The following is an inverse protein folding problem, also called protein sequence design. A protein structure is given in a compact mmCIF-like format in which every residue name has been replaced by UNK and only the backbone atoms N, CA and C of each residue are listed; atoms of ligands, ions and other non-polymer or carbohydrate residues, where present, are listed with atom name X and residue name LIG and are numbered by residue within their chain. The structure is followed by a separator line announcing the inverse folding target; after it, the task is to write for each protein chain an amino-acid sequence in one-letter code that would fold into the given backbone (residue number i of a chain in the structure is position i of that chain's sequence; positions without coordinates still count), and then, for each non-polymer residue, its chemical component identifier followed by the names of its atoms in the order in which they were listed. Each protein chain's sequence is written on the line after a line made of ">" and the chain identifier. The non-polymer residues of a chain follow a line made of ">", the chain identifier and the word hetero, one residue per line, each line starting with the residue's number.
data_IF_864924485520
#
_entry.id   IF_864924485520
#
_cell.length_a   1.000
_cell.length_b   1.000
_cell.length_c   1.000
_cell.angle_alpha   90.00
_cell.angle_beta   90.00
_cell.angle_gamma   90.00
#
_symmetry.space_group_name_H-M   'P 1'
#
loop_
_entity.id
_entity.type
_entity.pdbx_description
1 polymer ?
#
# COMPACT_ATOMS: atom_id res chain seq x y z
N UNK A 1 17.23 5.10 -5.47
CA UNK A 1 17.29 4.17 -4.35
C UNK A 1 15.38 5.33 -3.87
N UNK A 2 14.89 4.60 -3.11
CA UNK A 2 14.14 3.40 -3.94
C UNK A 2 13.39 3.64 -5.21
N UNK A 3 12.71 2.93 -5.85
CA UNK A 3 13.14 3.11 -7.35
C UNK A 3 14.40 2.80 -7.72
N UNK A 4 14.84 2.39 -8.88
CA UNK A 4 15.95 2.01 -10.23
C UNK A 4 15.95 3.12 -11.12
N UNK A 5 16.91 3.74 -11.53
CA UNK A 5 17.05 4.19 -13.06
C UNK A 5 16.26 3.83 -13.91
N UNK A 6 16.13 2.81 -14.00
CA UNK A 6 15.18 1.73 -14.75
C UNK A 6 13.56 2.04 -14.46
N UNK A 7 13.06 1.82 -13.29
CA UNK A 7 11.93 2.15 -13.25
C UNK A 7 11.40 3.65 -13.48
N UNK A 8 12.73 4.49 -12.91
CA UNK A 8 11.87 6.04 -13.02
C UNK A 8 11.84 6.09 -14.61
N UNK A 9 12.64 5.37 -15.55
CA UNK A 9 12.38 5.83 -16.94
C UNK A 9 11.41 5.52 -17.56
N UNK A 10 10.92 4.33 -17.05
CA UNK A 10 8.89 3.60 -17.27
C UNK A 10 8.25 4.13 -16.26
N UNK A 11 8.42 4.92 -15.68
CA UNK A 11 7.62 5.58 -14.94
C UNK A 11 7.02 7.05 -15.12
N UNK A 12 8.13 7.70 -15.64
CA UNK A 12 8.66 9.24 -16.84
C UNK A 12 7.72 9.18 -17.69
N UNK A 13 7.72 7.93 -18.32
CA UNK A 13 7.12 7.78 -19.87
C UNK A 13 5.65 7.93 -19.21
N UNK A 14 5.02 6.44 -18.38
CA UNK A 14 3.94 6.02 -18.41
C UNK A 14 2.82 7.24 -17.16
N UNK A 15 3.66 7.99 -16.16
CA UNK A 15 2.87 9.09 -15.43
C UNK A 15 1.99 9.99 -16.08
N UNK A 16 2.11 10.53 -17.37
CA UNK A 16 1.21 11.42 -18.22
C UNK A 16 0.18 10.78 -18.91
N UNK A 17 -0.03 9.27 -18.49
CA UNK A 17 -1.30 9.01 -18.65
C UNK A 17 -2.22 8.26 -17.78
N UNK A 18 -1.75 8.84 -16.28
CA UNK A 18 -2.35 8.45 -15.39
C UNK A 18 -3.12 9.61 -14.44
N UNK A 19 -4.30 9.29 -13.68
CA UNK A 19 -5.06 9.97 -13.29
C UNK A 19 -5.56 9.65 -12.13
N UNK A 20 -7.00 10.24 -11.53
CA UNK A 20 -7.59 9.62 -10.35
C UNK A 20 -7.95 8.38 -10.04
N UNK A 21 -8.85 8.53 -11.61
CA UNK A 21 -9.22 6.84 -11.91
C UNK A 21 -7.89 5.53 -12.33
N UNK A 22 -6.67 6.30 -12.69
CA UNK A 22 -5.50 5.08 -13.22
C UNK A 22 -4.40 5.59 -12.73
N UNK A 23 -3.72 4.99 -11.22
CA UNK A 23 -2.91 5.37 -10.56
C UNK A 23 -1.89 4.34 -9.82
N UNK A 24 -0.91 4.69 -9.20
CA UNK A 24 0.25 3.78 -8.88
C UNK A 24 0.18 3.03 -7.39
N UNK A 25 0.07 2.05 -6.80
CA UNK A 25 0.01 1.55 -5.30
C UNK A 25 0.78 0.83 -4.97
N UNK A 26 0.56 0.20 -3.88
CA UNK A 26 1.36 -1.45 -3.58
C UNK A 26 2.94 -1.30 -3.26
N UNK A 27 4.05 -2.16 -3.78
CA UNK A 27 5.16 -2.05 -3.37
C UNK A 27 6.18 -0.37 -3.50
N UNK A 28 5.57 0.16 -4.56
CA UNK A 28 6.36 1.07 -5.11
C UNK A 28 5.86 2.36 -4.24
N UNK A 29 4.86 2.64 -3.73
CA UNK A 29 4.23 3.97 -3.15
C UNK A 29 4.92 3.32 -1.65
N UNK A 30 5.29 2.67 -0.90
CA UNK A 30 5.62 2.22 0.15
C UNK A 30 7.08 2.63 0.20
N UNK A 31 7.07 1.90 -1.44
CA UNK A 31 9.02 1.79 -0.90
C UNK A 31 9.70 3.18 -2.15
N UNK A 32 8.92 4.47 -2.36
CA UNK A 32 9.71 5.55 -3.28
C UNK A 32 10.46 6.44 -2.66
N UNK A 33 10.83 6.58 -1.31
CA UNK A 33 11.61 7.54 -1.16
C UNK A 33 12.89 6.81 -0.08
N UNK A 34 14.25 8.05 -0.54
CA UNK A 34 15.60 7.27 0.67
C UNK A 34 15.02 6.80 1.62
N UNK A 35 15.62 5.74 2.17
CA UNK A 35 15.89 4.87 3.69
C UNK A 35 14.64 4.23 3.31
N UNK A 36 13.76 3.77 2.43
CA UNK A 36 12.69 2.67 2.64
C UNK A 36 13.44 1.35 2.35
N UNK A 37 13.25 0.35 3.32
CA UNK A 37 13.76 -0.58 3.25
C UNK A 37 13.92 -1.64 2.18
N UNK A 38 13.80 -1.72 0.77
CA UNK A 38 13.61 -2.46 0.18
C UNK A 38 13.56 -1.56 -1.39
N UNK A 39 13.85 -2.38 -2.49
CA UNK A 39 13.15 -1.93 -3.79
C UNK A 39 11.88 -3.05 -4.02
N UNK A 40 10.56 -2.05 -5.20
CA UNK A 40 9.67 -3.43 -5.89
C UNK A 40 10.29 -3.52 -6.82
N UNK A 41 9.89 -4.48 -6.95
CA UNK A 41 9.73 -5.56 -8.27
C UNK A 41 9.01 -5.18 -9.33
N UNK A 42 7.78 -4.90 -8.85
CA UNK A 42 6.22 -4.53 -9.54
C UNK A 42 6.29 -3.15 -9.42
N UNK A 43 5.56 -2.62 -10.47
CA UNK A 43 4.32 -1.32 -10.73
C UNK A 43 2.99 -1.72 -10.89
N UNK A 44 2.43 -1.40 -9.64
CA UNK A 44 0.78 -1.92 -9.62
C UNK A 44 0.07 -0.93 -9.96
N UNK A 45 -0.68 -0.28 -10.97
CA UNK A 45 -0.99 0.39 -11.91
C UNK A 45 -3.07 0.33 -11.29
N UNK A 46 -3.82 0.63 -10.97
CA UNK A 46 -5.26 0.50 -10.12
C UNK A 46 -5.97 1.58 -11.23
N UNK A 47 -7.10 0.76 -11.54
CA UNK A 47 -8.37 1.43 -12.13
C UNK A 47 -9.97 0.89 -11.39
N UNK A 48 -10.35 2.21 -11.13
CA UNK A 48 -12.05 1.81 -10.81
C UNK A 48 -12.56 1.49 -11.78
N UNK A 49 -12.16 1.12 -12.54
CA UNK A 49 -13.39 0.02 -13.73
C UNK A 49 -12.54 -0.51 -14.08
N UNK A 50 -13.65 -1.99 -14.73
CA UNK A 50 -12.70 -2.62 -15.53
C UNK A 50 -12.42 -2.55 -17.07
N UNK A 51 -13.87 -1.83 -17.59
CA UNK A 51 -13.57 -1.20 -18.74
C UNK A 51 -12.40 -0.28 -19.49
N UNK A 52 -11.47 -0.16 -18.38
CA UNK A 52 -10.57 1.34 -18.37
C UNK A 52 -8.97 0.26 -18.50
N UNK A 53 -8.94 -0.71 -17.61
CA UNK A 53 -8.15 -1.34 -17.55
C UNK A 53 -7.14 -2.21 -18.82
N UNK A 54 -7.88 -2.89 -19.92
CA UNK A 54 -7.53 -3.08 -21.39
C UNK A 54 -6.34 -1.92 -22.01
N UNK A 55 -7.43 -0.63 -21.88
CA UNK A 55 -6.96 0.35 -22.72
C UNK A 55 -6.01 0.66 -21.81
N UNK A 56 -5.56 1.00 -21.23
CA UNK A 56 -4.21 1.44 -19.85
C UNK A 56 -3.24 0.48 -20.34
N UNK A 57 -3.51 -0.92 -20.36
CA UNK A 57 -2.33 -1.65 -20.57
C UNK A 57 -2.04 -1.09 -21.84
N UNK A 58 -2.78 -1.41 -22.95
CA UNK A 58 -2.49 -1.09 -24.09
C UNK A 58 -1.60 -0.13 -24.45
N UNK A 59 -2.32 1.22 -24.07
CA UNK A 59 -1.88 2.35 -24.09
C UNK A 59 0.03 2.49 -23.55
N UNK A 60 -0.12 1.64 -22.33
CA UNK A 60 0.85 1.87 -21.87
C UNK A 60 2.11 0.96 -22.36
N UNK A 61 1.79 -0.30 -22.54
CA UNK A 61 2.78 -1.40 -23.85
C UNK A 61 3.13 -0.63 -25.28
N UNK A 62 2.44 0.28 -25.81
CA UNK A 62 2.29 0.79 -26.89
C UNK A 62 3.50 2.12 -27.13
N UNK A 63 3.37 2.74 -25.70
CA UNK A 63 4.09 3.88 -25.32
C UNK A 63 5.73 3.37 -25.09
N UNK A 64 5.72 2.12 -24.09
CA UNK A 64 7.23 1.44 -24.28
C UNK A 64 7.83 1.02 -25.11
N UNK A 65 6.85 0.12 -25.93
CA UNK A 65 7.86 -0.44 -27.30
C UNK A 65 8.43 0.82 -28.24
N UNK A 66 7.40 1.61 -28.41
CA UNK A 66 7.85 2.75 -29.28
C UNK A 66 8.87 3.59 -28.42
N UNK A 67 9.02 3.73 -26.81
CA UNK A 67 10.11 4.10 -26.60
C UNK A 67 11.80 2.86 -26.29
N UNK A 68 11.52 2.23 -27.25
CA UNK A 68 12.11 0.86 -27.31
C UNK A 68 12.65 -0.12 -26.39
N UNK A 69 11.82 0.48 -25.30
CA UNK A 69 11.63 -1.20 -24.28
C UNK A 69 11.05 -2.70 -25.33
N UNK A 70 11.07 -3.77 -24.48
CA UNK A 70 10.98 -5.14 -25.13
C UNK A 70 9.70 -5.56 -24.46
N UNK A 71 8.35 -5.94 -24.29
CA UNK A 71 7.21 -6.25 -23.87
C UNK A 71 6.46 -7.35 -24.20
N UNK A 72 6.74 -7.73 -23.02
CA UNK A 72 5.92 -9.33 -23.24
C UNK A 72 4.84 -9.19 -22.32
N UNK A 73 3.53 -10.02 -22.83
CA UNK A 73 2.63 -10.34 -21.80
C UNK A 73 3.09 -11.57 -21.22
N UNK A 74 2.91 -11.71 -19.88
CA UNK A 74 2.95 -12.76 -19.34
C UNK A 74 0.97 -13.56 -18.52
N UNK A 75 0.24 -12.53 -18.46
CA UNK A 75 -1.04 -12.31 -18.67
C UNK A 75 -2.03 -11.46 -18.97
N UNK A 76 -3.56 -11.78 -20.11
CA UNK A 76 -4.57 -10.93 -20.22
C UNK A 76 -5.30 -11.44 -19.52
N UNK A 77 -6.77 -10.81 -18.99
CA UNK A 77 -7.86 -11.24 -18.27
C UNK A 77 -8.89 -9.86 -18.12
N UNK A 78 -9.65 -9.66 -18.50
CA UNK A 78 -10.93 -8.73 -18.28
C UNK A 78 -10.48 -7.66 -16.99
N UNK A 79 -9.97 -8.21 -16.16
CA UNK A 79 -9.86 -7.01 -14.72
C UNK A 79 -8.36 -7.23 -14.22
N UNK A 80 -7.26 -7.99 -15.05
CA UNK A 80 -6.16 -7.98 -14.93
C UNK A 80 -5.26 -8.34 -16.04
N UNK A 81 -4.38 -7.35 -16.23
CA UNK A 81 -2.98 -7.76 -17.13
C UNK A 81 -1.81 -7.34 -16.23
N UNK A 82 -1.25 -8.05 -16.79
CA UNK A 82 0.34 -8.39 -16.34
C UNK A 82 1.32 -8.17 -17.67
N UNK A 83 2.38 -7.63 -17.68
CA UNK A 83 3.43 -7.45 -18.78
C UNK A 83 4.97 -7.45 -17.75
N UNK A 84 5.85 -7.90 -19.02
CA UNK A 84 7.19 -7.52 -18.27
C UNK A 84 8.10 -7.04 -19.52
N UNK A 85 8.06 -5.66 -18.71
CA UNK A 85 9.14 -4.86 -20.17
C UNK A 85 10.48 -4.90 -19.54
N UNK A 86 10.95 -4.38 -20.48
CA UNK A 86 12.96 -4.96 -20.96
C UNK A 86 13.55 -4.13 -21.49
N UNK A 87 14.61 -3.31 -21.47
CA UNK A 87 15.48 -3.09 -22.22
C UNK A 87 17.03 -2.95 -21.41
N UNK A 88 18.38 -3.44 -22.36
CA UNK A 88 19.42 -3.26 -22.13
C UNK A 88 19.77 -4.24 -20.52
N UNK A 89 19.16 -5.38 -20.46
CA UNK A 89 19.70 -6.71 -19.47
C UNK A 89 18.82 -6.00 -18.28
N UNK A 90 18.13 -4.89 -18.11
CA UNK A 90 16.82 -4.72 -16.83
C UNK A 90 15.38 -5.01 -17.07
N UNK A 91 14.63 -5.29 -16.08
CA UNK A 91 13.19 -5.82 -16.65
C UNK A 91 12.55 -5.00 -15.26
N UNK A 92 11.19 -4.51 -15.62
CA UNK A 92 9.79 -4.44 -14.76
C UNK A 92 8.98 -5.17 -14.87
N UNK A 93 8.58 -5.55 -13.91
CA UNK A 93 6.70 -6.33 -13.87
C UNK A 93 6.22 -5.05 -13.64
N UNK A 94 4.91 -4.77 -14.85
CA UNK A 94 3.88 -4.06 -14.78
C UNK A 94 2.57 -5.00 -14.64
N UNK A 95 2.07 -4.45 -13.78
CA UNK A 95 0.57 -5.20 -13.18
C UNK A 95 -0.65 -4.04 -13.55
N UNK A 96 -1.75 -4.33 -14.16
CA UNK A 96 -2.77 -3.50 -14.14
C UNK A 96 -3.96 -4.03 -14.01
N UNK A 97 -5.05 -3.61 -12.70
CA UNK A 97 -5.62 -4.17 -12.52
C UNK A 97 -7.00 -3.36 -12.21
N UNK A 98 -8.33 -4.04 -12.07
CA UNK A 98 -9.05 -3.38 -11.09
C UNK A 98 -9.15 -3.25 -9.58
N UNK A 99 -9.63 -1.98 -8.80
CA UNK A 99 -9.47 -1.87 -7.66
C UNK A 99 -10.76 -1.63 -6.87
N UNK A 100 -10.89 -1.68 -5.63
CA UNK A 100 -11.99 -0.78 -4.97
C UNK A 100 -11.92 0.50 -5.06
N UNK A 101 -12.87 1.40 -5.55
CA UNK A 101 -12.75 2.89 -5.28
C UNK A 101 -13.40 3.23 -3.70
N UNK A 102 -13.57 2.05 -3.04
CA UNK A 102 -13.59 2.29 -1.83
C UNK A 102 -12.30 2.63 -1.03
N UNK A 103 -11.90 3.99 -0.53
CA UNK A 103 -10.67 4.41 0.40
C UNK A 103 -11.07 5.83 1.07
N UNK A 104 -9.81 5.67 1.94
CA UNK A 104 -10.37 6.58 3.48
C UNK A 104 -9.88 8.58 2.32
N UNK A 105 -8.59 8.44 1.42
CA UNK A 105 -8.03 10.01 1.36
C UNK A 105 -8.49 9.46 -0.60
N UNK A 106 -8.51 10.62 -1.06
CA UNK A 106 -8.82 10.68 -2.52
C UNK A 106 -7.05 10.01 -3.26
N UNK A 107 -7.14 9.71 -4.51
CA UNK A 107 -5.82 9.99 -4.86
C UNK A 107 -4.86 10.74 -5.17
N UNK A 108 -3.54 10.78 -4.88
CA UNK A 108 -3.02 11.88 -5.14
C UNK A 108 -2.09 12.21 -5.87
N UNK A 109 -1.91 13.44 -6.66
CA UNK A 109 -1.04 13.67 -7.45
C UNK A 109 0.79 13.44 -7.12
N UNK A 110 1.55 13.09 -8.04
CA UNK A 110 2.62 12.74 -7.48
C UNK A 110 3.56 13.12 -8.88
N UNK A 111 4.74 13.91 -8.67
CA UNK A 111 5.77 13.89 -9.83
C UNK A 111 6.31 13.10 -10.51
N UNK A 112 6.79 11.88 -9.62
CA UNK A 112 7.09 10.41 -10.32
C UNK A 112 6.54 9.44 -10.71
N UNK A 113 5.26 9.29 -9.87
CA UNK A 113 4.47 8.38 -10.13
C UNK A 113 2.93 9.34 -10.87
N UNK A 114 3.06 10.01 -11.26
CA UNK A 114 1.55 10.80 -11.91
C UNK A 114 0.94 11.02 -10.99
N UNK A 115 -0.24 9.68 -10.77
CA UNK A 115 -0.79 9.80 -9.34
C UNK A 115 -0.89 8.32 -8.52
N UNK A 116 -0.88 8.56 -7.40
CA UNK A 116 -0.66 7.49 -6.22
C UNK A 116 -1.75 6.93 -5.11
N UNK A 117 -2.17 5.78 -4.91
CA UNK A 117 -2.87 5.61 -3.79
C UNK A 117 -2.13 6.67 -2.65
N UNK A 118 -3.03 6.91 -2.06
CA UNK A 118 -2.91 8.07 -0.26
C UNK A 118 -1.77 6.63 0.55
N UNK A 119 -0.65 7.01 1.16
CA UNK A 119 -0.24 6.23 1.88
C UNK A 119 -0.72 5.20 2.92
N UNK A 120 -1.83 5.88 3.23
CA UNK A 120 -2.57 5.12 4.27
C UNK A 120 -3.42 4.47 4.24
N UNK A 121 -3.64 4.49 2.88
CA UNK A 121 -5.22 3.39 1.97
C UNK A 121 -4.01 2.32 1.89
N UNK A 122 -2.36 2.73 1.53
CA UNK A 122 -1.71 1.44 0.66
C UNK A 122 -1.47 0.88 2.07
N UNK A 123 -1.01 1.52 2.77
CA UNK A 123 -0.57 0.65 4.52
C UNK A 123 -2.08 -0.24 5.36
N UNK A 124 -2.98 0.05 4.80
CA UNK A 124 -4.64 -1.07 4.88
C UNK A 124 -4.23 -2.25 3.99
N UNK A 125 -3.88 -1.86 2.83
CA UNK A 125 -4.05 -2.82 1.88
C UNK A 125 -2.61 -3.74 1.79
N UNK A 126 -1.72 -3.32 2.84
CA UNK A 126 -0.45 -3.95 3.32
C UNK A 126 -1.16 -4.87 4.30
N UNK A 127 -1.12 -4.46 5.08
CA UNK A 127 -1.99 -5.56 6.02
C UNK A 127 -3.13 -6.22 5.69
N UNK A 128 -3.86 -6.30 4.58
CA UNK A 128 -5.18 -7.10 4.15
C UNK A 128 -4.32 -8.01 3.14
N UNK A 129 -3.65 -7.50 2.32
CA UNK A 129 -2.36 -8.48 1.99
C UNK A 129 -1.39 -9.78 2.69
N UNK A 130 -1.14 -9.13 3.73
CA UNK A 130 -0.33 -10.22 4.51
C UNK A 130 -1.08 -11.02 5.27
N UNK A 131 -2.58 -10.48 5.60
CA UNK A 131 -3.23 -11.35 6.20
C UNK A 131 -4.09 -12.29 4.87
N UNK A 132 -4.10 -11.98 4.17
CA UNK A 132 -4.12 -12.83 3.01
C UNK A 132 -3.15 -13.98 2.11
N UNK A 133 -2.25 -13.54 2.30
CA UNK A 133 -0.60 -14.73 2.00
C UNK A 133 0.35 -14.47 2.70
N UNK A 134 1.00 -15.37 2.53
CA UNK A 134 2.37 -15.36 3.01
C UNK A 134 3.76 -15.08 2.10
N UNK A 135 3.57 -13.24 1.87
CA UNK A 135 4.85 -13.37 0.83
C UNK A 135 5.61 -11.96 1.88
N UNK A 136 6.86 -12.26 1.95
CA UNK A 136 7.99 -11.90 3.07
C UNK A 136 8.16 -10.19 2.94
N UNK A 137 8.03 -9.61 1.17
CA UNK A 137 7.88 -8.45 1.04
C UNK A 137 6.77 -7.19 1.74
N UNK A 138 5.92 -7.97 1.95
CA UNK A 138 4.32 -7.67 2.88
C UNK A 138 4.73 -7.56 4.50
N UNK A 139 5.47 -8.67 5.21
CA UNK A 139 5.77 -8.11 5.93
C UNK A 139 7.22 -7.63 6.36
N UNK A 140 7.85 -7.14 5.53
CA UNK A 140 8.61 -6.19 5.55
C UNK A 140 8.40 -4.59 5.24
N UNK A 141 7.24 -4.51 4.48
CA UNK A 141 6.09 -3.43 4.28
C UNK A 141 5.74 -2.67 5.71
N UNK A 142 4.89 -3.95 5.85
CA UNK A 142 3.87 -3.63 7.34
C UNK A 142 4.96 -3.30 8.83
N UNK A 143 6.47 -3.77 8.78
CA UNK A 143 7.08 -3.20 9.63
C UNK A 143 7.61 -1.89 9.77
N UNK A 144 7.61 -1.41 8.17
CA UNK A 144 8.19 -0.34 7.97
C UNK A 144 7.20 0.98 8.40
N UNK A 145 6.17 0.72 8.07
CA UNK A 145 4.70 1.45 8.21
C UNK A 145 4.77 1.77 9.77
N UNK A 146 4.43 0.45 10.42
CA UNK A 146 4.28 0.63 11.84
C UNK A 146 5.13 1.83 12.44
N UNK A 147 6.89 1.84 11.79
CA UNK A 147 7.39 2.30 12.38
C UNK A 147 7.73 3.46 12.14
N UNK A 148 7.14 3.76 10.53
CA UNK A 148 7.17 5.44 10.39
C UNK A 148 5.79 6.66 9.51
N UNK A 149 4.70 5.54 9.80
CA UNK A 149 3.47 6.06 9.51
C UNK A 149 2.35 5.92 10.69
N UNK A 150 2.21 5.10 10.42
CA UNK A 150 0.72 4.66 11.70
C UNK A 150 0.97 2.91 12.36
N UNK A 151 0.81 2.97 13.36
CA UNK A 151 0.93 1.89 14.57
C UNK A 151 0.52 0.50 13.43
N UNK A 152 1.00 -0.54 13.91
CA UNK A 152 -0.12 -2.03 13.10
C UNK A 152 -1.59 -1.73 14.00
N UNK A 153 -1.48 -1.33 14.96
CA UNK A 153 -3.08 -1.81 15.82
C UNK A 153 -3.88 -0.32 14.34
N UNK A 154 -3.58 0.90 14.55
CA UNK A 154 -4.18 1.77 13.79
C UNK A 154 -4.44 1.26 12.40
N UNK A 155 -3.51 0.75 11.81
CA UNK A 155 -3.45 0.44 10.44
C UNK A 155 -4.53 -1.14 10.06
N UNK A 156 -4.38 -1.55 10.97
CA UNK A 156 -5.70 -2.61 11.61
C UNK A 156 -6.80 -2.72 11.37
N UNK A 157 -6.93 -2.02 12.61
CA UNK A 157 -8.55 -1.38 13.13
C UNK A 157 -8.65 -0.42 11.56
N UNK A 158 -8.62 0.40 10.93
CA UNK A 158 -8.79 1.21 9.93
C UNK A 158 -9.06 0.11 8.67
N UNK A 159 -8.38 -0.65 8.61
CA UNK A 159 -8.30 -2.04 7.34
C UNK A 159 -9.76 -2.27 7.65
N UNK A 160 -10.38 -2.81 8.48
CA UNK A 160 -11.60 -3.78 8.76
C UNK A 160 -12.56 -2.75 7.94
N UNK A 161 -12.61 -1.61 7.64
CA UNK A 161 -13.75 -1.01 6.77
C UNK A 161 -14.00 -1.28 5.15
N UNK A 162 -12.04 -1.90 4.68
CA UNK A 162 -12.20 -2.19 3.08
C UNK A 162 -12.66 -3.58 2.99
N UNK A 163 -12.32 -4.38 4.54
CA UNK A 163 -13.12 -5.76 4.27
C UNK A 163 -13.71 -6.06 5.35
N UNK A 164 -14.83 -6.09 5.38
CA UNK A 164 -15.79 -5.89 6.69
C UNK A 164 -15.94 -7.55 7.28
N UNK A 165 -15.59 -8.42 6.27
CA UNK A 165 -15.34 -9.74 6.98
C UNK A 165 -14.35 -10.25 7.91
N UNK A 166 -13.29 -9.09 8.02
CA UNK A 166 -12.61 -9.11 9.48
C UNK A 166 -12.83 -7.91 10.78
N UNK A 167 -12.44 -8.82 11.93
CA UNK A 167 -12.53 -7.53 12.83
C UNK A 167 -10.93 -7.97 13.13
N UNK A 168 -10.54 -6.48 14.13
CA UNK A 168 -8.96 -6.37 14.37
C UNK A 168 -8.18 -7.39 14.71
N UNK A 169 -9.03 -7.94 15.73
CA UNK A 169 -8.41 -9.34 16.56
C UNK A 169 -7.67 -10.38 15.36
N UNK A 170 -9.07 -10.88 14.54
CA UNK A 170 -8.70 -11.44 13.23
C UNK A 170 -7.74 -10.97 12.50
N UNK A 171 -8.07 -10.73 12.26
CA UNK A 171 -6.92 -9.82 11.13
C UNK A 171 -5.16 -10.08 11.90
N UNK A 172 -5.22 -9.47 12.70
CA UNK A 172 -3.93 -9.96 13.29
C UNK A 172 -3.11 -10.84 13.64
N UNK A 173 -4.57 -11.97 13.77
CA UNK A 173 -3.95 -13.39 13.64
C UNK A 173 -3.90 -14.17 12.21
N UNK A 174 -4.35 -13.67 11.61
CA UNK A 174 -4.16 -14.35 10.15
C UNK A 174 -2.87 -13.83 9.33
N UNK A 175 -2.41 -12.53 9.75
CA UNK A 175 -1.24 -11.66 9.60
C UNK A 175 0.07 -12.40 10.21
N UNK A 176 -0.26 -13.19 11.78
CA UNK A 176 0.26 -14.10 12.59
C UNK A 176 0.96 -15.33 11.88
N UNK A 177 -0.30 -15.94 11.29
CA UNK A 177 0.09 -17.26 10.40
C UNK A 177 0.78 -17.05 9.48
N UNK A 178 0.57 -15.62 8.70
CA UNK A 178 1.63 -15.73 7.50
C UNK A 178 2.57 -15.25 7.55
N UNK A 179 2.98 -14.81 8.47
CA UNK A 179 4.28 -14.26 9.10
C UNK A 179 5.59 -15.05 9.01
N UNK A 180 5.37 -16.21 8.96
CA UNK A 180 6.31 -17.48 9.45
C UNK A 180 7.42 -17.90 7.87
N UNK A 181 8.41 -16.68 7.95
CA UNK A 181 9.35 -16.51 7.16
C UNK A 181 11.07 -17.39 7.32
N UNK A 182 11.24 -18.38 6.30
CA UNK A 182 12.67 -18.32 6.80
C UNK A 182 13.75 -17.28 6.14
N UNK A 183 14.66 -17.37 6.48
CA UNK A 183 15.65 -16.60 6.45
C UNK A 183 16.12 -16.20 4.96
N UNK A 184 16.41 -17.21 4.02
CA UNK A 184 16.42 -17.29 2.76
C UNK A 184 15.07 -16.41 2.07
N UNK A 185 14.07 -16.09 2.45
CA UNK A 185 12.80 -15.68 1.62
C UNK A 185 13.02 -13.99 1.99
N UNK A 186 14.10 -13.81 2.86
CA UNK A 186 14.60 -12.31 2.64
C UNK A 186 15.28 -11.97 1.82
N UNK A 187 16.53 -12.78 1.92
CA UNK A 187 17.45 -12.98 1.11
C UNK A 187 17.30 -12.72 -0.37
N UNK A 188 16.34 -13.10 -0.72
CA UNK A 188 15.63 -13.07 -2.26
C UNK A 188 15.05 -11.46 -2.48
N UNK A 189 14.78 -11.07 -1.54
CA UNK A 189 14.45 -9.58 -1.58
C UNK A 189 15.07 -8.79 -2.17
N UNK A 190 15.16 -7.66 -2.73
CA UNK A 190 16.21 -6.65 -3.19
C UNK A 190 16.09 -5.71 -2.14
N UNK A 191 17.10 -5.71 -0.58
CA UNK A 191 16.76 -4.72 0.53
C UNK A 191 17.62 -3.88 0.25
N UNK A 192 17.42 -2.78 0.94
CA UNK A 192 18.07 -1.25 0.54
C UNK A 192 18.76 -1.15 1.80
N UNK A 193 18.85 -2.26 2.41
CA UNK A 193 19.64 -2.35 4.01
C UNK A 193 19.32 -3.71 4.44
N UNK A 194 20.46 -4.12 5.19
CA UNK A 194 20.66 -5.17 5.79
C UNK A 194 19.59 -5.66 6.87
N UNK A 195 18.91 -7.29 6.58
CA UNK A 195 17.79 -7.16 7.42
C UNK A 195 18.44 -7.95 8.40
N UNK A 196 17.51 -7.68 9.86
CA UNK A 196 17.81 -8.82 10.65
C UNK A 196 16.63 -9.57 10.91
N UNK A 197 16.39 -10.77 10.55
CA UNK A 197 14.70 -11.51 11.14
C UNK A 197 14.43 -11.49 12.68
N UNK A 198 15.46 -11.97 13.25
CA UNK A 198 15.27 -11.65 14.74
C UNK A 198 14.82 -10.37 15.64
N UNK A 199 15.55 -9.55 14.95
CA UNK A 199 15.12 -8.01 15.28
C UNK A 199 13.59 -7.61 14.64
N UNK A 200 13.17 -7.84 13.81
CA UNK A 200 12.63 -8.12 12.87
C UNK A 200 10.85 -8.69 13.67
N UNK A 201 11.35 -10.23 13.97
CA UNK A 201 10.48 -10.79 14.81
C UNK A 201 10.11 -10.33 16.37
N UNK A 202 11.02 -9.89 16.82
CA UNK A 202 11.15 -9.02 18.04
C UNK A 202 9.69 -7.84 17.92
N UNK A 203 10.10 -6.72 16.95
CA UNK A 203 9.52 -5.85 16.58
C UNK A 203 7.94 -6.33 16.15
N UNK A 204 8.07 -7.42 15.37
CA UNK A 204 6.49 -7.70 15.30
C UNK A 204 5.49 -8.22 16.64
N UNK A 205 6.32 -8.89 17.19
CA UNK A 205 5.95 -9.07 18.52
C UNK A 205 5.39 -7.76 19.56
N UNK A 206 6.13 -7.18 19.39
CA UNK A 206 6.00 -5.61 19.83
C UNK A 206 4.55 -5.27 19.56
N UNK A 207 4.88 -5.08 17.96
CA UNK A 207 3.89 -4.45 17.61
C UNK A 207 1.91 -4.93 17.75
N UNK A 208 2.04 -6.20 17.62
CA UNK A 208 0.67 -7.16 18.50
C UNK A 208 0.66 -6.73 19.23
N UNK A 209 1.27 -6.86 20.25
CA UNK A 209 1.02 -6.16 22.23
C UNK A 209 0.45 -5.09 21.64
N UNK A 210 1.25 -4.12 21.31
CA UNK A 210 0.57 -2.84 21.46
C UNK A 210 -0.82 -2.63 20.61
N UNK A 211 -1.16 -3.21 19.14
CA UNK A 211 -1.94 -3.12 18.37
C UNK A 211 -3.30 -3.83 19.66
N UNK A 212 -2.87 -5.19 20.63
CA UNK A 212 -3.65 -5.50 21.87
C UNK A 212 -4.18 -4.27 22.18
N UNK A 213 -3.51 -3.96 22.87
CA UNK A 213 -3.65 -2.47 24.35
C UNK A 213 -4.74 -1.36 23.54
N UNK A 214 -4.33 -1.64 22.21
CA UNK A 214 -5.09 -0.03 21.19
C UNK A 214 -6.64 -0.84 20.79
N UNK A 215 -6.79 -1.80 20.71
CA UNK A 215 -8.01 -2.29 20.47
C UNK A 215 -9.11 -1.90 21.67
N UNK A 216 -8.43 -2.36 22.97
CA UNK A 216 -9.00 -1.95 24.38
C UNK A 216 -9.53 -0.68 24.15
N UNK A 217 -8.31 0.00 23.96
CA UNK A 217 -8.73 1.60 23.70
C UNK A 217 -10.21 2.48 22.95
N UNK A 218 -9.94 1.78 22.17
CA UNK A 218 -10.92 2.30 20.85
C UNK A 218 -12.62 1.92 21.22
N UNK A 219 -13.14 2.69 20.63
CA UNK A 219 -14.80 2.13 20.90
C UNK A 219 -15.43 1.32 19.83
N UNK A 220 -16.12 0.87 20.17
CA UNK A 220 -16.32 -0.54 19.26
C UNK A 220 -17.35 0.26 18.16
N UNK A 221 -18.03 1.04 18.24
CA UNK A 221 -18.41 2.37 17.22
C UNK A 221 -17.67 2.63 16.11
N UNK A 222 -16.65 2.96 16.69
CA UNK A 222 -15.68 3.59 15.70
C UNK A 222 -14.54 2.37 15.32
N UNK A 223 -15.14 1.25 14.93
CA UNK A 223 -14.58 0.16 14.12
C UNK A 223 -14.24 0.43 13.12
N UNK A 224 -13.15 0.70 12.17
CA UNK A 224 -13.34 0.94 10.74
C UNK A 224 -12.73 2.25 10.89
N UNK A 225 -12.50 3.08 11.12
CA UNK A 225 -12.26 4.73 11.05
C UNK A 225 -11.38 5.07 11.52
N UNK A 226 -10.19 5.66 11.12
CA UNK A 226 -8.92 6.47 11.27
C UNK A 226 -9.52 7.46 11.85
N UNK A 227 -8.22 7.77 13.00
CA UNK A 227 -8.68 8.60 14.04
C UNK A 227 -7.60 10.07 13.53
N UNK A 228 -8.29 10.82 13.19
CA UNK A 228 -7.65 12.57 12.69
C UNK A 228 -6.94 13.16 13.95
N UNK A 229 -5.96 13.93 13.37
CA UNK A 229 -5.69 15.33 14.46
C UNK A 229 -5.39 15.71 13.24
N UNK A 230 -5.10 17.07 13.37
CA UNK A 230 -5.26 18.58 12.33
C UNK A 230 -5.39 17.99 10.83
N UNK A 231 -6.04 16.90 10.55
CA UNK A 231 -6.46 17.00 8.93
C UNK A 231 -5.26 15.53 8.73
N UNK A 232 -4.32 14.94 9.64
CA UNK A 232 -3.18 13.67 9.46
C UNK A 232 -3.92 12.62 10.44
N UNK A 233 -3.65 11.49 9.76
CA UNK A 233 -4.02 9.79 10.39
C UNK A 233 -2.85 9.76 11.39
N UNK A 234 -3.84 9.44 13.16
CA UNK A 234 -2.86 8.98 13.89
C UNK A 234 -3.27 8.39 14.82
N UNK A 235 -2.14 7.66 15.63
CA UNK A 235 -1.98 6.58 16.36
C UNK A 235 -2.66 7.55 18.04
N UNK A 236 -4.04 6.69 18.45
CA UNK A 236 -4.18 7.21 19.63
C UNK A 236 -3.48 6.97 20.70
N UNK A 237 -3.08 7.73 21.86
CA UNK A 237 -2.13 7.06 22.81
C UNK A 237 -2.98 6.71 24.18
N UNK A 238 -4.59 7.22 24.32
CA UNK A 238 -5.47 7.25 25.34
C UNK A 238 -6.90 7.41 25.04
N UNK A 239 -7.85 6.94 25.97
CA UNK A 239 -8.87 7.57 25.92
C UNK A 239 -9.51 8.86 25.42
N UNK A 240 -8.75 9.97 26.30
CA UNK A 240 -8.72 11.53 26.29
C UNK A 240 -8.81 11.49 25.07
N UNK A 241 -7.13 11.24 24.61
CA UNK A 241 -7.21 11.76 22.94
C UNK A 241 -7.98 11.02 22.13
N UNK A 242 -8.73 9.94 22.31
CA UNK A 242 -9.57 9.38 21.25
C UNK A 242 -10.71 10.47 21.09
N UNK A 243 -11.34 10.94 22.48
CA UNK A 243 -12.58 11.51 22.60
C UNK A 243 -12.51 13.25 21.72
N UNK A 244 -11.34 13.54 21.58
CA UNK A 244 -10.70 14.55 20.78
C UNK A 244 -10.52 14.51 19.51
N UNK A 245 -10.62 13.41 18.89
CA UNK A 245 -9.75 12.99 17.62
C UNK A 245 -11.04 13.20 16.49
N UNK A 246 -10.71 13.79 15.48
CA UNK A 246 -12.04 13.25 14.38
C UNK A 246 -11.64 12.10 13.95
N UNK A 247 -13.41 11.61 13.88
CA UNK A 247 -13.28 10.36 13.38
C UNK A 247 -13.98 10.03 11.79
N UNK A 248 -12.44 9.48 11.32
CA UNK A 248 -12.39 9.99 9.59
C UNK A 248 -12.93 8.52 8.98
N UNK A 249 -13.96 8.20 7.72
CA UNK A 249 -14.24 7.10 7.83
C UNK A 249 -13.99 6.94 6.24
N UNK A 250 -13.86 5.63 5.41
CA UNK A 250 -13.59 5.16 4.34
C UNK A 250 -15.19 5.54 3.43
N UNK A 251 -14.58 5.99 2.22
CA UNK A 251 -16.10 6.40 1.15
C UNK A 251 -15.63 6.14 0.04
N UNK A 252 -16.81 6.55 -1.16
CA UNK A 252 -16.33 5.83 -2.35
C UNK A 252 -15.71 6.92 -3.12
N UNK A 253 -14.49 6.68 -3.45
CA UNK A 253 -13.37 7.64 -3.89
C UNK A 253 -12.64 8.34 -3.09
N UNK A 254 -13.01 7.88 -1.84
CA UNK A 254 -12.44 8.88 -0.54
C UNK A 254 -12.62 10.45 -0.67
N UNK A 255 -12.33 11.08 0.67
CA UNK A 255 -12.42 12.33 0.96
C UNK A 255 -11.50 13.09 2.14
N UNK A 256 -11.08 14.29 1.91
CA UNK A 256 -10.42 14.79 3.20
C UNK A 256 -11.70 15.26 3.99
N UNK A 257 -10.94 15.34 5.21
CA UNK A 257 -12.00 15.94 6.31
C UNK A 257 -12.39 17.54 5.87
N UNK A 258 -13.57 17.62 6.63
CA UNK A 258 -14.05 18.69 6.22
C UNK A 258 -13.76 19.74 7.55
N UNK A 259 -12.36 20.52 7.78
CA UNK A 259 -12.52 21.23 9.26
C UNK A 259 -13.11 22.60 9.21
N UNK A 260 -14.66 22.30 9.40
CA UNK A 260 -15.33 23.72 9.88
C UNK A 260 -14.31 24.54 11.18
N UNK A 261 -13.86 25.21 10.55
CA UNK A 261 -13.58 26.00 11.29
C UNK A 261 -14.71 27.23 12.25
N UNK A 262 -14.76 26.98 13.39
CA UNK A 262 -15.10 27.90 14.38
C UNK A 262 -14.67 29.54 13.79
N UNK A 263 -15.42 29.82 12.56
CA UNK A 263 -15.99 31.42 12.97
C UNK A 263 -16.36 32.50 14.15
#
# INVERSE_FOLDING_TARGET
>A
MPLTVFQQEVLRLLARFRSPESYLAGGVVVNQTAGTPRFSDDLDIFHDAEAVVARSAEVDVQTLTQNGFEVVWDLRRPAFYRARASRSGQSVRLDWAIDSAFRFFPIEADAELGYRLHLTDVAMNKVLALAGRSEARDFVDVLHLHRTHLSLGAIAWAACAKDPGFTPELLLQEMGRNANFQPAEFQALALAQPWDPGAAKITWLQAVEEARALFDLLPAGDLGCLYLKEGKPVTPQDRAEVARLLRHRGSLRGAWPVISGDR
#
